data_IF_844907009159
#
_entry.id   IF_844907009159
#
_cell.length_a   1.000
_cell.length_b   1.000
_cell.length_c   1.000
_cell.angle_alpha   90.00
_cell.angle_beta   90.00
_cell.angle_gamma   90.00
#
_symmetry.space_group_name_H-M   'P 1'
#
loop_
_entity.id
_entity.type
_entity.pdbx_description
1 polymer ?
#
# COMPACT_ATOMS: atom_id res chain seq x y z
N UNK A 1 -5.42 8.86 -20.48
CA UNK A 1 -4.73 8.74 -18.95
C UNK A 1 -3.89 10.30 -19.25
N UNK A 2 -3.54 10.74 -20.11
CA UNK A 2 -2.56 11.80 -20.25
C UNK A 2 -3.44 13.18 -19.43
N UNK A 3 -4.19 13.71 -20.33
CA UNK A 3 -5.43 14.98 -20.07
C UNK A 3 -5.40 15.47 -18.43
N UNK A 4 -5.85 14.45 -17.16
CA UNK A 4 -5.36 15.05 -15.78
C UNK A 4 -4.20 15.14 -15.95
N UNK A 5 -2.85 14.50 -15.97
CA UNK A 5 -1.55 14.65 -15.88
C UNK A 5 -1.08 16.43 -16.16
N UNK A 6 -1.48 16.36 -17.77
CA UNK A 6 -1.13 17.54 -18.12
C UNK A 6 -1.88 18.80 -17.34
N UNK A 7 -3.07 18.64 -16.78
CA UNK A 7 -3.63 19.40 -16.05
C UNK A 7 -3.68 19.62 -14.95
N UNK A 8 -2.95 18.46 -13.75
CA UNK A 8 -2.52 18.84 -12.63
C UNK A 8 -0.78 19.90 -12.64
N UNK A 9 -0.31 19.66 -13.63
CA UNK A 9 1.16 20.03 -14.60
C UNK A 9 0.81 21.50 -14.56
N UNK A 10 -0.31 21.94 -14.86
CA UNK A 10 -0.44 23.27 -15.87
C UNK A 10 -1.04 23.86 -14.33
N UNK A 11 -1.68 23.73 -13.41
CA UNK A 11 -2.53 23.86 -12.02
C UNK A 11 -1.14 24.19 -11.61
N UNK A 12 -0.10 23.28 -11.33
CA UNK A 12 1.08 23.48 -10.13
C UNK A 12 1.94 24.57 -11.00
N UNK A 13 2.16 24.66 -12.55
CA UNK A 13 3.29 25.76 -12.96
C UNK A 13 2.58 27.11 -12.53
N UNK A 14 1.26 27.31 -12.73
CA UNK A 14 0.06 28.53 -12.47
C UNK A 14 0.47 29.05 -10.61
N UNK A 15 0.50 27.95 -9.94
CA UNK A 15 0.46 28.09 -8.81
C UNK A 15 2.09 28.53 -8.31
N UNK A 16 2.81 28.30 -9.46
CA UNK A 16 4.51 29.05 -9.52
C UNK A 16 5.30 27.66 -8.21
N UNK A 17 4.72 27.04 -8.33
CA UNK A 17 5.33 25.24 -7.72
C UNK A 17 6.11 24.88 -8.80
N UNK A 18 7.67 25.28 -8.84
CA UNK A 18 8.65 24.18 -9.33
C UNK A 18 8.51 22.86 -9.42
N UNK A 19 7.91 22.49 -10.37
CA UNK A 19 7.55 20.28 -10.71
C UNK A 19 8.70 20.28 -11.60
N UNK A 20 10.14 20.48 -11.02
CA UNK A 20 11.40 19.78 -11.54
C UNK A 20 10.68 18.20 -11.21
N UNK A 21 10.74 17.77 -12.26
CA UNK A 21 10.80 16.15 -12.41
C UNK A 21 12.03 15.38 -11.63
N UNK A 22 11.49 15.00 -10.69
CA UNK A 22 12.76 14.14 -9.54
C UNK A 22 13.50 13.17 -10.55
N UNK A 23 12.73 12.73 -11.84
CA UNK A 23 12.93 11.72 -12.38
C UNK A 23 14.47 11.46 -13.00
N UNK A 24 15.45 12.35 -13.40
CA UNK A 24 16.42 12.96 -13.81
C UNK A 24 17.74 12.81 -12.93
N UNK A 25 17.83 12.79 -11.35
CA UNK A 25 18.95 12.62 -10.34
C UNK A 25 19.38 11.36 -10.47
N UNK A 26 20.78 11.65 -10.46
CA UNK A 26 21.68 10.04 -10.74
C UNK A 26 22.11 9.96 -8.86
N UNK A 27 22.77 9.32 -8.73
CA UNK A 27 23.26 8.91 -7.45
C UNK A 27 24.25 10.34 -6.87
N UNK A 28 25.09 10.52 -7.91
CA UNK A 28 25.91 11.38 -8.21
C UNK A 28 25.42 12.75 -7.60
N UNK A 29 25.04 13.39 -7.86
CA UNK A 29 23.53 14.23 -8.00
C UNK A 29 23.14 14.47 -6.28
N UNK A 30 23.32 13.10 -5.48
CA UNK A 30 22.80 13.00 -4.24
C UNK A 30 24.23 12.72 -3.30
N UNK A 31 25.53 13.42 -4.08
CA UNK A 31 26.83 12.67 -3.64
C UNK A 31 27.34 10.90 -3.09
N UNK A 32 26.30 10.54 -3.90
CA UNK A 32 26.31 8.80 -3.17
C UNK A 32 27.46 8.68 -3.73
N UNK A 33 28.67 8.82 -3.10
CA UNK A 33 29.94 8.08 -3.29
C UNK A 33 30.63 6.58 -3.38
N UNK A 34 31.24 6.07 -3.57
CA UNK A 34 31.11 4.72 -3.41
C UNK A 34 31.64 4.23 -2.20
N UNK A 35 32.69 4.89 -1.42
CA UNK A 35 32.87 5.37 0.02
C UNK A 35 31.70 5.16 0.81
N UNK A 36 30.72 6.52 0.53
CA UNK A 36 29.17 6.38 1.32
C UNK A 36 28.33 4.62 1.07
N UNK A 37 27.94 4.51 -0.30
CA UNK A 37 27.51 3.22 -0.69
C UNK A 37 28.04 2.05 0.17
N UNK A 38 29.19 1.87 0.09
CA UNK A 38 30.03 0.70 0.86
C UNK A 38 29.95 0.75 2.39
N UNK A 39 29.17 1.88 3.05
CA UNK A 39 29.08 1.81 4.48
C UNK A 39 27.62 1.45 4.52
N UNK A 40 26.28 1.21 3.30
CA UNK A 40 24.58 1.07 3.38
C UNK A 40 24.91 -0.30 4.26
N UNK A 41 24.07 -0.27 5.57
CA UNK A 41 23.72 -1.55 6.44
C UNK A 41 22.14 -1.46 5.73
N UNK A 42 21.50 -0.81 5.46
CA UNK A 42 20.13 -1.09 5.42
C UNK A 42 19.74 0.16 4.31
N UNK A 43 18.52 0.26 3.40
CA UNK A 43 17.48 0.58 3.01
C UNK A 43 16.04 0.80 3.03
N UNK A 44 15.76 1.41 2.79
CA UNK A 44 14.13 1.31 2.82
C UNK A 44 13.76 2.37 1.93
N UNK A 45 13.25 2.03 0.63
CA UNK A 45 12.32 2.33 -0.14
C UNK A 45 11.32 2.88 0.20
N UNK A 46 10.34 4.14 0.00
CA UNK A 46 9.42 4.28 0.37
C UNK A 46 9.44 5.72 -0.57
N UNK A 47 7.62 5.85 -1.15
CA UNK A 47 7.27 6.99 -1.70
C UNK A 47 7.69 6.48 -3.07
N UNK A 48 6.20 7.15 -4.05
CA UNK A 48 6.10 6.92 -5.43
C UNK A 48 6.15 5.36 -5.35
N UNK A 49 6.63 4.48 -6.71
CA UNK A 49 6.57 3.16 -6.76
C UNK A 49 8.46 2.87 -6.90
N UNK A 50 8.91 2.70 -6.06
CA UNK A 50 10.29 2.23 -5.84
C UNK A 50 10.65 1.65 -7.28
N UNK A 51 10.28 0.35 -7.50
CA UNK A 51 10.19 -0.07 -8.93
C UNK A 51 10.55 0.45 -10.48
N UNK A 52 9.62 1.86 -10.19
CA UNK A 52 10.05 2.57 -11.14
C UNK A 52 10.79 4.00 -11.21
N UNK A 53 11.67 3.90 -10.15
CA UNK A 53 12.66 4.71 -10.06
C UNK A 53 14.10 4.48 -10.38
N UNK A 54 14.75 5.73 -11.37
CA UNK A 54 15.87 5.40 -11.81
C UNK A 54 16.85 5.53 -10.81
N UNK A 55 16.56 6.11 -9.52
CA UNK A 55 17.38 6.06 -8.85
C UNK A 55 17.69 4.50 -7.94
N UNK A 56 16.44 4.05 -8.15
CA UNK A 56 16.62 3.16 -6.82
C UNK A 56 17.72 1.55 -7.84
N UNK A 57 17.07 1.85 -9.14
CA UNK A 57 17.85 0.77 -10.11
C UNK A 57 19.81 0.64 -9.73
N UNK A 58 19.75 2.31 -9.99
CA UNK A 58 21.18 2.71 -10.05
C UNK A 58 21.79 2.62 -8.79
N UNK A 59 21.07 3.19 -7.38
CA UNK A 59 21.92 2.22 -6.15
C UNK A 59 21.81 0.80 -5.99
N UNK A 60 20.64 -0.15 -5.86
CA UNK A 60 20.74 -1.17 -5.90
C UNK A 60 21.56 -2.07 -6.91
N UNK A 61 21.64 -1.55 -8.24
CA UNK A 61 23.17 -2.41 -9.20
C UNK A 61 23.91 -2.10 -8.53
N UNK A 62 24.30 -0.87 -8.32
CA UNK A 62 25.62 -0.61 -7.82
C UNK A 62 26.28 -1.06 -6.47
N UNK A 63 25.14 -1.76 -5.79
CA UNK A 63 25.39 -2.64 -4.36
C UNK A 63 25.87 -4.19 -4.85
N UNK A 64 24.83 -4.39 -6.39
CA UNK A 64 25.34 -5.92 -6.27
C UNK A 64 26.60 -5.82 -7.18
N UNK A 65 27.39 -4.47 -7.69
CA UNK A 65 28.53 -4.88 -8.68
C UNK A 65 29.14 -4.86 -7.02
N UNK A 66 29.28 -3.93 -6.01
CA UNK A 66 30.48 -3.57 -5.09
C UNK A 66 30.65 -5.21 -4.04
N UNK A 67 29.33 -6.28 -4.33
CA UNK A 67 29.10 -7.40 -3.84
C UNK A 67 28.56 -7.12 -2.15
N UNK A 68 27.93 -5.90 -2.40
CA UNK A 68 27.06 -5.21 -0.72
C UNK A 68 25.77 -6.24 -1.03
N UNK A 69 25.39 -7.55 -0.64
CA UNK A 69 24.13 -7.97 -1.32
C UNK A 69 23.73 -8.56 0.29
N UNK A 70 24.79 -8.12 1.32
CA UNK A 70 24.14 -8.16 3.15
C UNK A 70 23.46 -7.30 3.29
N UNK A 71 23.46 -5.65 2.56
CA UNK A 71 22.34 -5.11 3.01
C UNK A 71 21.12 -5.33 3.28
N UNK A 72 20.42 -4.98 4.26
CA UNK A 72 19.15 -4.92 4.87
C UNK A 72 18.18 -4.28 3.68
N UNK A 73 17.53 -4.60 3.01
CA UNK A 73 16.33 -3.86 1.35
C UNK A 73 14.97 -4.12 1.99
N UNK A 74 14.93 -3.29 2.23
CA UNK A 74 13.12 -3.49 2.51
C UNK A 74 12.46 -1.95 1.77
N UNK A 75 11.21 -2.67 0.61
CA UNK A 75 10.26 -2.32 0.20
C UNK A 75 9.35 -1.51 0.50
N UNK A 76 8.32 -0.49 -0.09
CA UNK A 76 6.77 -0.26 0.32
C UNK A 76 6.49 0.19 -0.86
N UNK A 77 5.60 -0.87 -1.56
CA UNK A 77 5.50 -0.63 -3.10
C UNK A 77 4.19 -1.07 -3.11
N UNK A 78 3.24 -0.52 -4.13
CA UNK A 78 1.98 -0.48 -4.54
C UNK A 78 1.63 -2.70 -4.91
N UNK A 79 3.03 -3.12 -5.60
CA UNK A 79 2.93 -4.59 -6.59
C UNK A 79 2.26 -4.16 -7.46
N UNK A 80 1.70 -2.97 -7.94
CA UNK A 80 1.67 -2.69 -9.70
C UNK A 80 2.59 -2.03 -10.48
N UNK A 81 3.34 -2.03 -11.69
CA UNK A 81 4.23 -2.07 -12.05
C UNK A 81 4.52 -2.71 -13.44
N UNK A 82 5.09 -2.17 -14.47
CA UNK A 82 5.24 -2.64 -15.87
C UNK A 82 5.69 -4.04 -15.58
N UNK A 83 5.73 -4.48 -16.74
CA UNK A 83 6.07 -6.10 -16.71
C UNK A 83 7.86 -6.08 -16.68
N UNK A 84 8.58 -5.22 -17.49
CA UNK A 84 9.97 -5.33 -17.89
C UNK A 84 10.52 -5.05 -16.39
N UNK A 85 9.71 -4.17 -15.48
CA UNK A 85 10.16 -3.69 -14.25
C UNK A 85 9.87 -4.77 -13.50
N UNK A 86 9.27 -5.45 -13.33
CA UNK A 86 8.45 -6.37 -12.39
C UNK A 86 10.09 -7.74 -12.77
N UNK A 87 10.35 -8.28 -13.90
CA UNK A 87 11.09 -9.11 -14.02
C UNK A 87 12.75 -8.52 -13.99
N UNK A 88 13.16 -7.38 -14.13
CA UNK A 88 13.70 -6.65 -13.62
C UNK A 88 14.44 -6.80 -11.81
N UNK A 89 13.19 -6.80 -11.19
CA UNK A 89 13.02 -6.68 -9.98
C UNK A 89 13.37 -8.00 -9.00
N UNK A 90 12.60 -9.16 -10.15
CA UNK A 90 13.12 -10.39 -9.58
C UNK A 90 14.76 -10.53 -10.25
N UNK A 91 14.70 -10.39 -10.85
CA UNK A 91 16.58 -10.92 -11.40
C UNK A 91 17.21 -10.13 -10.05
N UNK A 92 17.15 -8.45 -10.04
CA UNK A 92 17.79 -7.87 -8.95
C UNK A 92 18.00 -8.46 -7.89
N UNK A 93 16.58 -8.60 -6.89
CA UNK A 93 16.56 -9.11 -5.64
C UNK A 93 16.89 -10.94 -5.27
N UNK A 94 17.41 -11.25 -6.49
CA UNK A 94 18.07 -12.69 -6.20
C UNK A 94 19.37 -12.81 -5.85
N UNK A 95 20.50 -11.59 -5.89
CA UNK A 95 21.21 -11.27 -5.30
C UNK A 95 21.35 -11.02 -3.96
N UNK A 96 19.96 -10.55 -2.97
CA UNK A 96 19.94 -10.18 -2.00
C UNK A 96 19.62 -11.05 -0.82
N UNK A 97 20.26 -11.00 0.45
CA UNK A 97 19.97 -12.21 1.14
C UNK A 97 18.59 -11.72 2.00
N UNK A 98 18.47 -10.44 2.36
CA UNK A 98 17.53 -9.76 3.31
C UNK A 98 17.07 -8.73 2.81
N UNK A 99 16.16 -8.89 2.10
CA UNK A 99 14.81 -8.54 1.60
C UNK A 99 13.14 -8.71 2.42
N UNK A 100 12.76 -7.62 2.63
CA UNK A 100 11.49 -7.36 3.26
C UNK A 100 10.59 -6.55 2.11
N UNK A 101 9.38 -7.13 1.43
CA UNK A 101 8.36 -6.36 0.75
C UNK A 101 6.98 -6.28 1.31
N UNK A 102 6.80 -4.36 1.76
CA UNK A 102 5.14 -4.03 2.12
C UNK A 102 4.58 -4.04 0.96
N UNK A 103 4.04 -4.58 1.08
CA UNK A 103 2.93 -4.76 -0.23
C UNK A 103 1.86 -3.91 0.51
N UNK A 104 1.73 -2.91 -0.21
CA UNK A 104 0.50 -1.81 0.32
C UNK A 104 -1.16 -2.08 -0.23
N UNK A 105 -2.06 -2.59 0.41
CA UNK A 105 -2.93 -3.18 0.29
C UNK A 105 -4.22 -3.05 1.09
N UNK A 106 -4.90 -1.64 0.86
CA UNK A 106 -6.26 -1.17 1.97
C UNK A 106 -7.31 -1.97 1.48
N UNK A 107 -7.69 -3.26 0.96
CA UNK A 107 -8.82 -3.59 0.71
C UNK A 107 -8.65 -4.87 -0.46
N UNK A 108 -9.85 -5.56 -0.68
CA UNK A 108 -9.39 -6.51 -1.59
C UNK A 108 -10.95 -6.41 -2.81
N UNK A 109 -10.91 -7.49 -3.75
CA UNK A 109 -11.55 -7.15 -5.24
C UNK A 109 -11.53 -5.35 -5.33
N UNK A 110 -13.28 -5.21 -5.92
CA UNK A 110 -13.65 -3.47 -6.32
C UNK A 110 -13.47 -2.75 -5.28
N UNK A 111 -13.07 -2.75 -4.00
CA UNK A 111 -13.11 -1.76 -2.82
C UNK A 111 -11.43 -1.03 -2.97
N UNK A 112 -11.37 -2.25 -2.86
CA UNK A 112 -9.39 -1.84 -2.91
C UNK A 112 -8.65 -0.98 -4.30
N UNK A 113 -9.36 -1.83 -5.14
CA UNK A 113 -9.34 -0.77 -7.37
C UNK A 113 -9.82 0.68 -6.79
N UNK A 114 -11.31 0.91 -6.36
CA UNK A 114 -11.98 1.99 -5.98
C UNK A 114 -10.98 2.88 -4.77
N UNK A 115 -10.18 2.50 -4.02
CA UNK A 115 -9.66 2.97 -3.04
C UNK A 115 -8.08 3.56 -3.70
N UNK A 116 -7.50 2.61 -4.46
CA UNK A 116 -6.26 2.70 -5.17
C UNK A 116 -6.29 2.98 -6.96
N UNK A 117 -6.51 4.07 -7.31
CA UNK A 117 -7.19 3.97 -8.51
C UNK A 117 -6.17 3.92 -9.49
N UNK A 118 -6.21 2.84 -10.35
CA UNK A 118 -5.03 1.94 -11.63
C UNK A 118 -4.45 0.64 -10.80
N UNK A 119 -4.78 0.55 -9.50
CA UNK A 119 -4.73 -0.69 -9.07
C UNK A 119 -5.79 -1.63 -10.14
N UNK A 120 -4.92 -2.98 -10.16
CA UNK A 120 -5.90 -4.43 -10.54
C UNK A 120 -5.58 -5.36 -9.93
N UNK A 121 -6.39 -5.81 -9.00
CA UNK A 121 -6.46 -6.74 -8.01
C UNK A 121 -6.46 -8.36 -8.53
N UNK A 122 -6.37 -8.22 -9.27
CA UNK A 122 -6.08 -9.44 -9.96
C UNK A 122 -4.79 -9.74 -10.54
N UNK A 123 -4.16 -8.36 -11.01
CA UNK A 123 -2.58 -7.93 -11.33
C UNK A 123 -1.47 -8.51 -9.71
N UNK A 124 -2.28 -8.10 -8.95
CA UNK A 124 -1.72 -7.81 -7.87
C UNK A 124 -1.87 -9.35 -7.32
N UNK A 125 -2.68 -10.20 -7.09
CA UNK A 125 -2.80 -11.87 -6.88
C UNK A 125 -1.34 -11.95 -7.93
N UNK A 126 -1.53 -12.42 -8.53
CA UNK A 126 -0.98 -13.13 -9.72
C UNK A 126 0.94 -12.44 -9.71
N UNK A 127 0.81 -11.38 -9.68
CA UNK A 127 2.22 -10.76 -9.14
C UNK A 127 3.12 -11.17 -7.76
N UNK A 128 2.09 -11.35 -7.03
CA UNK A 128 2.49 -11.78 -5.47
C UNK A 128 2.77 -12.89 -5.73
N UNK A 129 2.33 -13.96 -6.17
CA UNK A 129 2.18 -15.73 -6.45
C UNK A 129 3.65 -15.65 -7.25
N UNK A 130 4.11 -15.24 -8.22
CA UNK A 130 5.22 -15.18 -9.50
C UNK A 130 6.43 -14.22 -7.98
N UNK A 131 5.99 -13.54 -7.56
CA UNK A 131 7.52 -13.11 -6.76
C UNK A 131 7.15 -14.72 -5.56
N UNK A 132 6.68 -15.13 -4.63
CA UNK A 132 6.41 -16.14 -3.69
C UNK A 132 7.53 -16.98 -4.50
N UNK A 133 7.18 -17.91 -5.60
CA UNK A 133 7.88 -18.62 -6.16
C UNK A 133 9.63 -18.50 -7.07
N UNK A 134 9.05 -17.16 -7.42
CA UNK A 134 11.10 -16.92 -7.95
C UNK A 134 12.35 -16.21 -6.68
N UNK A 135 10.95 -16.11 -5.67
CA UNK A 135 11.57 -15.20 -4.56
C UNK A 135 11.35 -15.47 -3.24
N UNK A 136 11.37 -16.82 -2.74
CA UNK A 136 11.15 -17.67 -1.72
C UNK A 136 11.59 -17.17 -0.52
N UNK A 137 13.09 -16.54 -0.78
CA UNK A 137 13.59 -16.10 0.51
C UNK A 137 13.43 -14.66 0.87
N UNK A 138 12.69 -13.74 0.08
CA UNK A 138 11.62 -12.63 0.42
C UNK A 138 10.68 -12.76 1.13
N UNK A 139 10.77 -11.82 2.82
CA UNK A 139 9.68 -11.93 3.48
C UNK A 139 8.69 -11.14 2.55
N UNK A 140 7.43 -10.93 2.27
CA UNK A 140 6.72 -10.17 2.23
C UNK A 140 5.38 -9.95 3.62
N UNK A 141 5.07 -8.91 3.58
CA UNK A 141 3.87 -8.27 4.49
C UNK A 141 2.97 -7.60 3.71
N UNK A 142 1.88 -7.72 3.81
CA UNK A 142 0.69 -6.82 3.65
C UNK A 142 0.68 -5.73 3.87
N UNK A 143 0.90 -4.25 3.87
CA UNK A 143 0.80 -3.10 4.83
C UNK A 143 -0.69 -2.55 4.57
N UNK A 144 -1.94 -2.87 5.60
CA UNK A 144 -2.86 -2.79 5.62
C UNK A 144 -3.38 -1.41 6.19
N UNK A 145 -3.91 -0.43 5.36
CA UNK A 145 -4.20 1.08 6.11
C UNK A 145 -6.22 1.17 6.34
N UNK A 146 -6.10 1.07 7.62
CA UNK A 146 -7.58 1.17 7.62
C UNK A 146 -8.19 2.91 7.11
N UNK A 147 -9.32 1.95 6.41
CA UNK A 147 -9.77 3.65 6.03
C UNK A 147 -11.24 3.39 6.19
N UNK A 148 -12.52 4.31 6.01
CA UNK A 148 -13.71 4.05 5.94
C UNK A 148 -14.34 3.10 5.13
N UNK A 149 -13.76 2.65 3.65
CA UNK A 149 -14.39 1.70 3.12
C UNK A 149 -13.21 0.54 3.01
N UNK A 150 -11.60 0.53 2.98
CA UNK A 150 -10.95 -0.78 2.84
C UNK A 150 -11.35 -1.73 4.12
N UNK A 151 -12.03 -1.09 5.42
CA UNK A 151 -12.17 -1.95 6.79
C UNK A 151 -13.19 -2.91 6.96
N UNK A 152 -14.29 -3.07 5.37
CA UNK A 152 -14.97 -3.63 5.33
C UNK A 152 -14.46 -5.13 4.86
N UNK A 153 -13.54 -4.88 4.71
CA UNK A 153 -12.92 -6.02 3.48
C UNK A 153 -11.29 -6.69 3.94
N UNK A 154 -11.24 -6.20 5.33
CA UNK A 154 -10.26 -6.24 6.16
C UNK A 154 -10.23 -7.81 6.23
N UNK A 155 -11.47 -8.55 6.13
CA UNK A 155 -11.34 -10.43 6.64
C UNK A 155 -11.05 -10.98 5.38
N UNK A 156 -11.21 -10.27 4.13
CA UNK A 156 -10.37 -10.60 2.93
C UNK A 156 -8.77 -10.71 2.67
N UNK A 157 -8.75 -9.60 3.20
CA UNK A 157 -7.12 -9.45 3.17
C UNK A 157 -6.32 -10.05 3.94
N UNK A 158 -6.81 -10.54 5.43
CA UNK A 158 -6.40 -11.41 6.48
C UNK A 158 -6.60 -13.16 5.62
N UNK A 159 -7.53 -13.18 4.93
CA UNK A 159 -7.84 -14.25 4.35
C UNK A 159 -6.77 -14.83 3.47
N UNK A 160 -6.13 -13.57 2.48
CA UNK A 160 -5.30 -13.58 1.92
C UNK A 160 -3.82 -13.78 1.95
N UNK A 161 -3.41 -13.42 3.03
CA UNK A 161 -2.18 -13.16 3.81
C UNK A 161 -2.38 -15.02 4.49
N UNK A 162 -3.16 -15.75 5.21
CA UNK A 162 -3.49 -16.89 5.21
C UNK A 162 -3.12 -17.78 4.20
N UNK A 163 -4.07 -17.42 2.83
CA UNK A 163 -3.55 -18.23 1.73
C UNK A 163 -2.35 -18.81 1.08
N UNK A 164 -1.71 -17.18 1.55
CA UNK A 164 -0.42 -17.14 0.96
C UNK A 164 0.51 -16.96 1.79
N UNK A 165 0.77 -17.34 2.98
CA UNK A 165 1.22 -17.36 4.10
C UNK A 165 2.52 -15.93 4.24
N UNK A 166 1.72 -15.25 4.01
CA UNK A 166 2.04 -13.73 4.48
C UNK A 166 1.97 -13.08 5.66
N UNK A 167 3.14 -12.59 6.12
CA UNK A 167 2.86 -11.43 7.65
C UNK A 167 1.87 -9.98 6.75
N UNK A 168 1.18 -9.70 8.01
CA UNK A 168 0.25 -8.73 8.05
C UNK A 168 0.66 -7.30 9.15
N UNK A 169 0.96 -6.51 8.09
CA UNK A 169 0.86 -5.36 9.15
C UNK A 169 -0.25 -4.17 9.22
N UNK A 170 -0.79 -3.71 10.10
CA UNK A 170 -1.75 -3.18 9.90
C UNK A 170 -1.22 -1.83 10.82
N UNK A 171 -1.97 -0.67 9.80
CA UNK A 171 -1.81 0.94 10.40
C UNK A 171 -3.39 1.62 10.33
N UNK A 172 -3.68 2.74 11.07
CA UNK A 172 -4.75 3.18 11.15
C UNK A 172 -4.06 4.77 9.67
N UNK A 173 -5.22 5.06 8.64
CA UNK A 173 -4.87 6.21 8.52
C UNK A 173 -4.77 7.32 9.03
N UNK A 174 -3.75 7.91 9.44
CA UNK A 174 -3.41 9.19 9.53
C UNK A 174 -4.31 10.83 9.21
N UNK A 175 -5.34 10.37 8.89
CA UNK A 175 -6.48 11.41 9.12
C UNK A 175 -7.01 12.45 9.80
N UNK A 176 -7.31 13.32 9.70
CA UNK A 176 -8.19 14.48 10.67
C UNK A 176 -8.91 13.60 11.02
N UNK A 177 -9.22 13.82 12.20
CA UNK A 177 -10.84 13.25 12.73
C UNK A 177 -12.31 13.21 11.80
N UNK A 178 -12.22 14.33 11.27
CA UNK A 178 -13.22 14.69 9.93
C UNK A 178 -12.82 14.29 9.15
N UNK A 179 -11.92 13.38 8.17
CA UNK A 179 -11.70 13.02 7.34
C UNK A 179 -13.07 11.83 6.82
N UNK A 180 -13.35 11.98 5.81
CA UNK A 180 -14.28 11.26 5.11
C UNK A 180 -13.77 9.49 4.82
N UNK A 181 -12.21 9.45 4.88
CA UNK A 181 -11.39 8.33 4.73
C UNK A 181 -11.01 7.38 5.96
N UNK A 182 -11.22 8.67 7.20
CA UNK A 182 -11.52 8.24 8.65
C UNK A 182 -12.33 6.99 8.78
N UNK A 183 -11.95 5.80 9.69
CA UNK A 183 -12.64 4.99 10.18
C UNK A 183 -13.94 5.63 11.26
N UNK A 184 -13.38 6.70 11.94
CA UNK A 184 -14.55 7.40 12.61
C UNK A 184 -15.76 7.90 11.50
N UNK A 185 -15.92 8.01 10.51
CA UNK A 185 -16.37 8.21 9.17
C UNK A 185 -17.84 7.02 9.11
N UNK A 186 -17.55 5.91 9.88
CA UNK A 186 -18.89 5.04 9.51
C UNK A 186 -19.29 4.57 11.13
N UNK A 187 -20.69 4.01 11.28
CA UNK A 187 -21.26 3.90 12.27
C UNK A 187 -20.60 2.37 13.46
N UNK A 188 -20.55 2.49 14.95
CA UNK A 188 -19.90 1.64 15.33
C UNK A 188 -20.06 0.15 15.36
N UNK A 189 -21.77 0.00 14.71
CA UNK A 189 -22.34 -1.29 14.55
C UNK A 189 -21.70 -1.81 13.21
N UNK A 190 -21.42 -1.21 12.21
CA UNK A 190 -20.71 -1.48 10.82
C UNK A 190 -19.07 -1.82 10.83
N UNK A 191 -18.37 -0.45 11.80
CA UNK A 191 -17.31 -1.09 12.53
C UNK A 191 -16.56 -2.45 13.14
N UNK A 192 -17.77 -2.13 14.14
CA UNK A 192 -17.53 -3.79 15.22
C UNK A 192 -18.26 -4.93 14.37
N UNK A 193 -19.46 -5.17 13.00
CA UNK A 193 -19.33 -6.19 12.35
C UNK A 193 -17.91 -6.54 11.79
N UNK A 194 -17.16 -5.24 10.75
CA UNK A 194 -15.99 -5.69 10.31
C UNK A 194 -15.36 -6.21 11.08
N UNK A 195 -14.83 -5.71 11.97
CA UNK A 195 -14.14 -6.12 12.95
C UNK A 195 -13.92 -7.18 13.01
N UNK A 196 -14.90 -8.01 13.84
CA UNK A 196 -15.82 -8.87 14.43
C UNK A 196 -15.71 -10.32 13.12
N UNK A 197 -15.52 -10.14 11.98
CA UNK A 197 -15.45 -10.60 11.00
C UNK A 197 -13.99 -11.15 10.68
N UNK A 198 -13.43 -9.77 10.73
CA UNK A 198 -11.76 -9.94 10.79
C UNK A 198 -11.26 -10.85 11.41
N UNK A 199 -11.71 -10.92 12.86
CA UNK A 199 -11.10 -11.62 14.00
C UNK A 199 -11.46 -13.09 14.20
N UNK A 200 -12.57 -13.26 13.25
CA UNK A 200 -13.21 -14.62 13.39
C UNK A 200 -12.31 -15.29 12.03
N UNK A 201 -12.10 -14.81 10.93
CA UNK A 201 -10.77 -15.33 10.05
C UNK A 201 -9.61 -15.50 10.56
N UNK A 202 -8.92 -14.97 11.94
CA UNK A 202 -7.61 -15.09 11.85
C UNK A 202 -7.65 -15.78 13.10
N UNK A 203 -9.21 -16.08 14.11
CA UNK A 203 -8.98 -17.32 15.26
C UNK A 203 -8.45 -18.68 14.91
N UNK A 204 -7.66 -19.36 15.68
CA UNK A 204 -6.91 -20.51 15.75
C UNK A 204 -5.60 -20.13 14.26
N UNK A 205 -5.03 -19.06 13.83
CA UNK A 205 -4.14 -18.98 12.72
C UNK A 205 -3.20 -18.28 13.93
N UNK A 206 -1.84 -18.68 13.11
CA UNK A 206 -0.65 -17.75 13.36
C UNK A 206 -1.15 -16.40 13.15
N UNK A 207 -1.95 -15.32 12.58
CA UNK A 207 -2.23 -14.09 12.19
C UNK A 207 -3.23 -13.63 14.26
N UNK A 208 -3.69 -14.66 14.64
CA UNK A 208 -4.34 -14.16 15.73
C UNK A 208 -3.57 -12.95 16.54
N UNK A 209 -2.73 -12.95 17.01
CA UNK A 209 -1.77 -12.14 18.06
C UNK A 209 -2.01 -10.93 17.73
N UNK A 210 -1.56 -11.29 15.95
CA UNK A 210 -1.46 -9.44 14.97
C UNK A 210 -2.23 -8.82 15.02
N UNK A 211 -3.84 -9.85 14.90
CA UNK A 211 -4.62 -9.17 14.06
C UNK A 211 -5.60 -8.70 15.34
N UNK A 212 -5.69 -9.20 16.33
CA UNK A 212 -6.31 -8.72 17.82
C UNK A 212 -5.81 -7.60 18.56
N UNK A 213 -4.11 -7.47 18.31
CA UNK A 213 -3.61 -6.39 18.75
C UNK A 213 -4.07 -4.75 17.75
N UNK A 214 -4.54 -5.36 16.25
CA UNK A 214 -4.48 -4.24 15.44
C UNK A 214 -6.23 -4.18 15.62
N UNK A 215 -6.92 -4.82 15.16
CA UNK A 215 -8.39 -4.54 15.96
C UNK A 215 -8.62 -3.97 17.27
N UNK A 216 -7.97 -4.27 18.53
CA UNK A 216 -7.56 -3.49 19.96
C UNK A 216 -7.27 -1.72 19.41
N UNK A 217 -6.32 -1.81 19.08
CA UNK A 217 -5.90 -0.60 18.34
C UNK A 217 -6.68 0.40 17.66
N UNK A 218 -7.29 -0.40 16.80
CA UNK A 218 -8.72 0.54 16.09
C UNK A 218 -9.94 0.82 17.05
N UNK A 219 -9.90 0.24 17.93
CA UNK A 219 -11.16 0.34 18.82
C UNK A 219 -10.71 1.56 19.72
N UNK A 220 -9.29 1.37 20.56
CA UNK A 220 -8.94 2.51 21.25
C UNK A 220 -8.99 4.19 20.35
N UNK A 221 -8.97 3.85 19.02
CA UNK A 221 -8.72 5.15 18.40
C UNK A 221 -10.13 5.47 17.59
N UNK A 222 -11.04 4.45 17.89
CA UNK A 222 -12.33 4.84 17.19
C UNK A 222 -13.17 6.27 18.04
N UNK A 223 -13.84 7.54 17.45
CA UNK A 223 -14.38 8.01 18.21
C UNK A 223 -15.23 8.38 17.49
N UNK A 224 -16.71 7.91 18.83
CA UNK A 224 -17.75 8.45 18.37
C UNK A 224 -18.25 9.36 17.04
N UNK A 225 -18.20 9.41 16.36
CA UNK A 225 -18.75 10.45 15.52
C UNK A 225 -20.32 9.83 14.76
N UNK A 226 -21.20 11.13 15.01
CA UNK A 226 -22.46 11.28 14.39
C UNK A 226 -22.06 10.90 12.83
N UNK A 227 -22.85 9.61 12.51
CA UNK A 227 -22.54 9.46 11.07
C UNK A 227 -23.23 10.22 10.26
N UNK A 228 -22.81 10.84 8.95
CA UNK A 228 -23.25 11.90 7.96
C UNK A 228 -23.04 11.67 6.99
N UNK A 229 -24.06 10.83 6.34
CA UNK A 229 -24.20 10.55 4.84
C UNK A 229 -23.63 11.84 3.83
N UNK A 230 -23.68 12.95 4.45
CA UNK A 230 -22.85 13.86 2.79
C UNK A 230 -21.23 14.02 3.23
N UNK A 231 -20.86 13.42 4.94
CA UNK A 231 -19.59 12.68 4.26
C UNK A 231 -19.12 11.56 3.78
N UNK A 232 -19.81 10.83 3.79
CA UNK A 232 -19.87 9.59 2.78
C UNK A 232 -19.57 9.71 1.18
N UNK A 233 -20.36 10.14 0.69
CA UNK A 233 -20.61 11.12 -0.05
C UNK A 233 -19.36 11.68 -1.04
N UNK A 234 -18.69 12.58 -0.02
CA UNK A 234 -17.48 13.54 -0.31
C UNK A 234 -16.64 12.34 -0.51
N UNK A 235 -16.34 10.94 0.12
CA UNK A 235 -15.66 9.96 -0.91
C UNK A 235 -15.61 9.54 -2.20
N UNK A 236 -16.62 9.93 -2.70
CA UNK A 236 -16.96 8.89 -4.28
C UNK A 236 -16.72 10.58 -5.19
N UNK A 237 -16.96 11.62 -4.59
CA UNK A 237 -16.08 13.34 -5.53
C UNK A 237 -14.60 13.13 -5.19
N UNK A 238 -14.21 12.79 -3.69
CA UNK A 238 -12.93 12.53 -4.32
C UNK A 238 -12.13 11.83 -5.06
N UNK A 239 -12.86 10.30 -5.18
CA UNK A 239 -12.42 9.08 -6.08
C UNK A 239 -13.14 9.24 -7.33
N UNK A 240 -14.02 9.82 -7.71
CA UNK A 240 -14.74 10.94 -8.76
C UNK A 240 -15.50 9.00 -9.47
N UNK A 241 -16.06 8.42 -8.51
CA UNK A 241 -16.68 6.86 -8.82
C UNK A 241 -18.58 7.23 -7.55
N UNK A 242 -18.82 8.10 -8.18
CA UNK A 242 -20.12 8.05 -7.57
C UNK A 242 -21.12 6.85 -7.37
N UNK A 243 -21.23 6.51 -8.36
CA UNK A 243 -22.00 5.34 -9.10
C UNK A 243 -21.71 3.50 -7.95
N UNK A 244 -20.28 3.89 -7.81
CA UNK A 244 -19.41 2.74 -6.92
C UNK A 244 -19.80 2.90 -5.70
N UNK A 245 -19.82 4.26 -4.71
CA UNK A 245 -20.03 4.31 -3.88
C UNK A 245 -21.56 4.30 -3.42
N UNK A 246 -22.44 4.56 -4.26
CA UNK A 246 -24.52 4.93 -3.86
C UNK A 246 -24.24 2.96 -3.84
N UNK A 247 -24.17 1.91 -4.86
CA UNK A 247 -24.04 0.49 -4.87
C UNK A 247 -23.42 -0.11 -3.77
N UNK A 248 -22.64 0.57 -3.06
CA UNK A 248 -21.35 -0.06 -2.24
C UNK A 248 -22.50 0.22 -0.87
N UNK A 249 -22.87 1.77 -0.52
CA UNK A 249 -23.32 2.20 0.51
C UNK A 249 -25.05 1.18 0.42
N UNK A 250 -25.58 1.51 -0.36
CA UNK A 250 -26.88 0.09 -0.76
C UNK A 250 -26.53 -1.41 -0.21
N UNK A 251 -26.02 -2.09 -0.02
CA UNK A 251 -24.83 -2.70 0.44
C UNK A 251 -25.06 -3.01 1.87
N UNK A 252 -24.47 -1.88 2.53
CA UNK A 252 -23.67 -1.94 3.94
C UNK A 252 -24.98 -1.25 4.89
N UNK A 253 -25.62 -0.42 4.09
CA UNK A 253 -26.77 -0.02 5.44
C UNK A 253 -27.92 -0.02 4.99
N UNK A 254 -28.34 -0.61 4.16
CA UNK A 254 -30.33 -1.29 3.60
C UNK A 254 -30.46 0.53 3.51
N UNK A 255 -30.17 1.46 2.36
CA UNK A 255 -30.82 2.58 2.48
C UNK A 255 -31.49 2.48 1.41
#
# INVERSE_FOLDING_TARGET
>A
NDASSSKIRDLKKAAGLNVSSVSNKSLHDYGMTEERISKIENVLWSGGEPFMSSIHWELMEKLVEMGRTDVKVIYNTNFTFPEESFERAIKLLTNFKNVKILASLDGTGEDVEYLRKGMNYSDFCKNLEIFKEKLPHVKIAINFTATSMGIFTLDGVIQLCLDHNLEFEGRNAILPDRSEMSINAITPEALNDALNRSTAVASGTVLEPVIDKFVKFLRSKYMSVIFDRDLLKKNDLVFGQEEYFEKRMKGLFNV
#
